data_IF_992559275457
#
_entry.id   IF_992559275457
#
_cell.length_a   1.000
_cell.length_b   1.000
_cell.length_c   1.000
_cell.angle_alpha   90.00
_cell.angle_beta   90.00
_cell.angle_gamma   90.00
#
_symmetry.space_group_name_H-M   'P 1'
#
loop_
_entity.id
_entity.type
_entity.pdbx_description
1 polymer ?
#
# COMPACT_ATOMS: atom_id res chain seq x y z
N UNK A 1 -26.21 27.83 -21.56
CA UNK A 1 -25.00 26.91 -20.75
C UNK A 1 -23.35 27.81 -22.05
N UNK A 2 -22.52 28.14 -21.06
CA UNK A 2 -21.42 28.95 -21.79
C UNK A 2 -20.78 28.01 -22.40
N UNK A 3 -19.92 27.74 -23.82
CA UNK A 3 -19.47 27.13 -24.39
C UNK A 3 -18.18 26.57 -23.60
N UNK A 4 -17.45 26.99 -22.61
CA UNK A 4 -16.25 26.92 -21.66
C UNK A 4 -16.83 25.95 -20.76
N UNK A 5 -18.29 26.22 -20.04
CA UNK A 5 -18.98 25.11 -19.04
C UNK A 5 -18.76 23.59 -19.56
N UNK A 6 -19.48 23.66 -20.52
CA UNK A 6 -19.88 22.17 -21.40
C UNK A 6 -18.50 21.69 -21.59
N UNK A 7 -17.57 22.14 -22.07
CA UNK A 7 -15.89 21.69 -21.93
C UNK A 7 -15.58 21.68 -21.08
N UNK A 8 -15.17 22.35 -20.33
CA UNK A 8 -14.73 21.67 -18.89
C UNK A 8 -15.48 20.42 -17.87
N UNK A 9 -16.89 20.22 -18.24
CA UNK A 9 -17.54 19.39 -17.97
C UNK A 9 -17.56 18.07 -18.87
N UNK A 10 -17.38 18.11 -19.80
CA UNK A 10 -16.65 16.88 -20.93
C UNK A 10 -15.37 16.25 -20.32
N UNK A 11 -14.47 17.53 -19.94
CA UNK A 11 -13.13 17.03 -19.62
C UNK A 11 -13.03 16.27 -18.12
N UNK A 12 -13.88 16.93 -17.49
CA UNK A 12 -13.77 15.96 -16.06
C UNK A 12 -15.00 14.87 -16.12
N UNK A 13 -15.37 14.60 -17.06
CA UNK A 13 -16.49 13.07 -17.00
C UNK A 13 -15.53 12.04 -17.89
N UNK A 14 -14.34 12.92 -19.11
CA UNK A 14 -13.19 12.07 -19.51
C UNK A 14 -12.46 11.57 -18.62
N UNK A 15 -11.65 12.41 -17.67
CA UNK A 15 -11.13 12.15 -16.51
C UNK A 15 -11.65 11.13 -15.59
N UNK A 16 -12.95 10.78 -15.20
CA UNK A 16 -13.30 10.10 -14.76
C UNK A 16 -13.51 8.82 -14.88
N UNK A 17 -13.99 8.55 -16.22
CA UNK A 17 -13.91 7.48 -17.07
C UNK A 17 -12.24 6.63 -17.00
N UNK A 18 -11.42 7.71 -17.50
CA UNK A 18 -10.27 7.01 -17.51
C UNK A 18 -9.57 6.54 -15.92
N UNK A 19 -10.01 7.62 -14.84
CA UNK A 19 -9.39 6.93 -13.67
C UNK A 19 -10.68 5.56 -13.10
N UNK A 20 -11.60 5.34 -13.80
CA UNK A 20 -12.43 4.06 -13.61
C UNK A 20 -11.87 3.01 -13.84
N UNK A 21 -11.07 2.80 -15.23
CA UNK A 21 -10.53 2.27 -16.40
C UNK A 21 -9.03 1.88 -15.63
N UNK A 22 -8.25 3.07 -14.94
CA UNK A 22 -7.72 2.72 -14.45
C UNK A 22 -7.75 2.15 -12.74
N UNK A 23 -8.70 2.02 -12.21
CA UNK A 23 -9.21 1.30 -10.67
C UNK A 23 -9.38 -0.05 -11.40
N UNK A 24 -9.80 -0.26 -12.12
CA UNK A 24 -9.70 -1.71 -12.83
C UNK A 24 -8.93 -2.05 -13.21
N UNK A 25 -7.93 -1.83 -14.14
CA UNK A 25 -6.30 -2.14 -14.66
C UNK A 25 -5.40 -2.77 -12.61
N UNK A 26 -6.03 -1.33 -12.10
CA UNK A 26 -5.32 -1.60 -10.94
C UNK A 26 -5.82 -2.77 -10.02
N UNK A 27 -6.68 -3.34 -9.65
CA UNK A 27 -7.72 -3.73 -9.05
C UNK A 27 -7.00 -5.81 -9.81
N UNK A 28 -7.16 -5.68 -10.58
CA UNK A 28 -6.78 -7.13 -11.78
C UNK A 28 -4.95 -7.01 -11.56
N UNK A 29 -4.20 -6.44 -11.60
CA UNK A 29 -3.04 -6.16 -10.63
C UNK A 29 -2.94 -6.66 -9.19
N UNK A 30 -3.31 -5.76 -8.47
CA UNK A 30 -3.79 -6.15 -7.19
C UNK A 30 -3.84 -7.96 -6.80
N UNK A 31 -4.95 -8.49 -7.33
CA UNK A 31 -5.35 -9.75 -7.25
C UNK A 31 -4.01 -10.57 -8.02
N UNK A 32 -3.45 -10.23 -9.41
CA UNK A 32 -2.36 -10.90 -9.92
C UNK A 32 -1.08 -10.90 -9.65
N UNK A 33 -0.98 -10.03 -8.64
CA UNK A 33 0.34 -10.00 -8.39
C UNK A 33 0.90 -11.40 -7.64
N UNK A 34 2.28 -11.68 -8.01
CA UNK A 34 2.62 -12.81 -6.85
C UNK A 34 4.00 -12.66 -5.88
N UNK A 35 3.95 -10.81 -6.24
CA UNK A 35 5.06 -11.14 -4.30
C UNK A 35 3.90 -9.94 -3.53
N UNK A 36 4.04 -9.97 -2.70
CA UNK A 36 3.15 -9.54 -1.23
C UNK A 36 3.26 -7.99 -1.78
N UNK A 37 4.51 -7.19 -1.86
CA UNK A 37 5.17 -5.99 -2.26
C UNK A 37 4.16 -5.58 -3.35
N UNK A 38 3.94 -6.20 -4.20
CA UNK A 38 3.20 -6.10 -5.67
C UNK A 38 2.03 -5.55 -5.04
N UNK A 39 1.30 -6.61 -3.84
CA UNK A 39 -0.51 -5.96 -3.49
C UNK A 39 -0.44 -4.80 -2.97
N UNK A 40 1.01 -5.07 -2.59
CA UNK A 40 0.47 -3.61 -1.20
C UNK A 40 0.67 -2.24 -2.03
N UNK A 41 1.42 -2.32 -3.15
CA UNK A 41 2.04 -1.00 -3.86
C UNK A 41 0.38 -1.12 -4.81
N UNK A 42 -0.10 -1.85 -5.23
CA UNK A 42 -1.61 -1.76 -5.72
C UNK A 42 -2.18 -1.36 -5.20
N UNK A 43 -2.38 -1.61 -4.09
CA UNK A 43 -3.75 -1.43 -2.88
C UNK A 43 -3.50 0.30 -2.55
N UNK A 44 -2.07 0.87 -2.40
CA UNK A 44 -2.10 1.97 -2.02
C UNK A 44 -2.77 3.25 -3.32
N UNK A 45 -2.31 2.57 -4.77
CA UNK A 45 -2.76 2.89 -6.26
C UNK A 45 -3.91 3.24 -6.15
N UNK A 46 -5.21 2.10 -5.57
CA UNK A 46 -6.25 2.39 -6.10
C UNK A 46 -6.86 3.50 -4.89
N UNK A 47 -6.27 2.89 -3.38
CA UNK A 47 -6.42 4.40 -2.99
C UNK A 47 -6.03 5.99 -3.26
N UNK A 48 -5.12 6.00 -3.86
CA UNK A 48 -5.21 7.25 -4.58
C UNK A 48 -6.25 7.80 -5.94
N UNK A 49 -6.37 6.77 -6.35
CA UNK A 49 -7.07 6.63 -7.46
C UNK A 49 -8.58 7.02 -7.29
N UNK A 50 -9.25 6.42 -6.28
CA UNK A 50 -10.51 6.72 -5.44
C UNK A 50 -10.17 8.25 -5.27
N UNK A 51 -9.50 8.72 -4.20
CA UNK A 51 -9.38 10.18 -3.80
C UNK A 51 -9.68 11.08 -4.50
N UNK A 52 -9.06 10.88 -5.71
CA UNK A 52 -8.83 11.64 -7.13
C UNK A 52 -10.44 11.69 -7.51
N UNK A 53 -11.26 10.59 -7.58
CA UNK A 53 -12.69 10.36 -8.14
C UNK A 53 -13.27 10.95 -7.43
N UNK A 54 -13.13 11.00 -5.89
CA UNK A 54 -14.14 11.43 -5.18
C UNK A 54 -13.86 13.17 -5.16
N UNK A 55 -12.28 13.65 -5.19
CA UNK A 55 -11.88 15.55 -5.91
C UNK A 55 -12.70 15.80 -6.61
N UNK A 56 -12.64 15.01 -8.05
CA UNK A 56 -13.52 15.48 -8.92
C UNK A 56 -15.05 15.64 -9.26
N UNK A 57 -15.63 14.42 -8.24
CA UNK A 57 -16.72 14.56 -7.97
C UNK A 57 -17.38 15.48 -7.51
N UNK A 58 -16.37 15.96 -6.54
CA UNK A 58 -16.76 17.52 -5.39
C UNK A 58 -16.53 18.26 -6.58
N UNK A 59 -15.83 18.79 -7.59
CA UNK A 59 -15.88 19.56 -8.53
C UNK A 59 -17.30 19.27 -9.29
N UNK A 60 -17.76 18.43 -9.68
CA UNK A 60 -18.54 17.96 -10.92
C UNK A 60 -20.10 18.47 -10.11
N UNK A 61 -20.07 17.61 -8.96
CA UNK A 61 -21.48 18.04 -8.24
C UNK A 61 -21.85 19.59 -7.34
N UNK A 62 -20.53 20.16 -7.67
CA UNK A 62 -20.42 21.46 -6.97
C UNK A 62 -20.72 21.61 -5.25
N UNK A 63 -20.54 20.26 -4.95
CA UNK A 63 -20.64 20.01 -3.23
C UNK A 63 -19.18 20.05 -2.51
N UNK A 64 -19.20 21.16 -2.06
CA UNK A 64 -17.95 21.24 -0.84
C UNK A 64 -17.62 20.09 0.16
N UNK A 65 -18.90 19.24 0.69
CA UNK A 65 -18.49 18.62 1.60
C UNK A 65 -17.90 17.34 1.12
N UNK A 66 -18.26 17.42 -0.28
CA UNK A 66 -16.94 15.85 -0.93
C UNK A 66 -15.76 16.43 -0.83
N UNK A 67 -15.21 16.97 -0.62
CA UNK A 67 -13.66 17.44 -0.03
C UNK A 67 -13.44 17.34 1.18
N UNK A 68 -13.92 17.51 2.02
CA UNK A 68 -13.92 17.12 3.40
C UNK A 68 -13.95 15.42 3.72
N UNK A 69 -14.74 15.07 2.80
CA UNK A 69 -14.69 13.18 2.75
C UNK A 69 -13.48 12.29 1.65
N UNK A 70 -13.19 13.48 0.88
CA UNK A 70 -11.56 13.66 0.14
C UNK A 70 -10.68 13.53 1.28
N UNK A 71 -10.91 14.44 1.93
CA UNK A 71 -9.32 14.91 3.08
C UNK A 71 -9.62 13.61 3.66
N UNK A 72 -10.45 13.16 4.16
CA UNK A 72 -10.77 11.63 5.68
C UNK A 72 -10.33 10.80 4.66
N UNK A 73 -10.26 10.31 3.34
CA UNK A 73 -10.09 9.40 2.54
C UNK A 73 -8.57 9.18 2.40
N UNK A 74 -7.75 10.55 2.03
CA UNK A 74 -6.39 10.79 2.10
C UNK A 74 -5.76 10.60 2.98
N UNK A 75 -6.48 11.15 4.32
CA UNK A 75 -5.82 10.83 5.55
C UNK A 75 -5.74 9.03 6.31
N UNK A 76 -6.93 8.84 5.74
CA UNK A 76 -6.71 6.93 6.01
C UNK A 76 -6.04 6.11 5.02
N UNK A 77 -5.71 6.23 3.94
CA UNK A 77 -4.94 5.70 2.73
C UNK A 77 -3.69 5.94 2.91
N UNK A 78 -3.13 6.86 3.69
CA UNK A 78 -1.72 7.08 4.06
C UNK A 78 -1.52 6.28 4.95
N UNK A 79 -2.25 6.31 6.47
CA UNK A 79 -2.29 5.75 7.63
C UNK A 79 -1.94 4.35 7.46
N UNK A 80 -3.17 3.85 6.21
CA UNK A 80 -2.83 2.48 5.48
C UNK A 80 -1.52 1.99 5.44
N UNK A 81 -1.13 2.63 4.89
CA UNK A 81 0.79 1.99 4.03
C UNK A 81 1.72 2.34 5.66
N UNK A 82 1.36 3.42 6.48
CA UNK A 82 2.43 3.54 7.11
C UNK A 82 2.26 2.55 8.28
N UNK A 83 0.94 2.11 8.47
CA UNK A 83 0.38 0.87 9.52
C UNK A 83 1.36 -0.44 9.06
N UNK A 84 1.02 -0.39 7.92
CA UNK A 84 1.43 -1.97 7.14
C UNK A 84 2.79 -1.83 7.08
N UNK A 85 3.67 -0.65 6.76
CA UNK A 85 4.87 -0.39 6.56
C UNK A 85 5.36 -1.13 8.68
N UNK A 86 4.93 -0.25 9.60
CA UNK A 86 4.88 -0.72 10.90
C UNK A 86 5.08 -2.06 11.00
N UNK A 87 3.87 -2.99 10.70
CA UNK A 87 3.85 -3.94 11.03
C UNK A 87 4.50 -5.39 10.47
N UNK A 88 4.73 -4.86 9.17
CA UNK A 88 5.55 -5.86 8.45
C UNK A 88 7.45 -5.31 8.33
N UNK A 89 7.73 -4.44 8.72
CA UNK A 89 8.90 -3.74 9.82
C UNK A 89 9.18 -4.70 11.18
N UNK A 90 8.30 -4.85 11.94
CA UNK A 90 7.59 -5.60 12.96
C UNK A 90 8.29 -7.10 13.28
N UNK A 91 7.55 -7.72 12.23
CA UNK A 91 7.80 -9.33 11.91
C UNK A 91 9.48 -9.31 10.90
N UNK A 92 9.53 -8.41 10.52
CA UNK A 92 11.11 -8.50 9.75
C UNK A 92 12.22 -8.81 10.80
N UNK A 93 12.12 -7.87 11.87
CA UNK A 93 12.81 -7.99 12.94
C UNK A 93 13.09 -8.88 14.03
N UNK A 94 11.61 -9.23 14.35
CA UNK A 94 11.43 -10.29 14.82
C UNK A 94 11.90 -11.88 14.22
N UNK A 95 11.80 -12.25 13.08
CA UNK A 95 12.27 -12.95 12.31
C UNK A 95 14.07 -13.02 12.11
N UNK A 96 14.44 -11.73 12.26
CA UNK A 96 15.84 -11.43 12.51
C UNK A 96 16.28 -11.67 13.45
N UNK A 97 15.85 -11.56 14.67
CA UNK A 97 16.63 -11.63 16.03
C UNK A 97 16.55 -13.14 16.34
N UNK A 98 15.09 -14.02 15.91
CA UNK A 98 14.73 -15.47 15.97
C UNK A 98 16.38 -16.32 15.49
N UNK A 99 16.48 -15.58 13.83
CA UNK A 99 17.77 -16.19 12.99
C UNK A 99 19.60 -16.00 13.72
N UNK A 100 19.31 -14.84 14.24
CA UNK A 100 20.29 -14.49 14.92
C UNK A 100 20.48 -15.63 16.13
N UNK A 101 19.93 -15.68 17.25
CA UNK A 101 20.09 -16.22 18.57
C UNK A 101 20.32 -17.75 17.76
N UNK A 102 18.87 -18.23 17.07
CA UNK A 102 19.70 -19.69 16.64
C UNK A 102 21.01 -19.63 15.96
N UNK A 103 21.55 -19.07 15.37
CA UNK A 103 23.01 -19.07 15.00
C UNK A 103 23.79 -19.18 16.15
N UNK A 104 23.75 -18.43 17.35
CA UNK A 104 24.66 -18.38 17.92
C UNK A 104 24.43 -19.38 18.71
N UNK A 105 23.76 -20.20 18.92
CA UNK A 105 23.22 -21.40 19.44
C UNK A 105 23.98 -22.85 18.91
N UNK A 106 23.94 -22.47 17.89
CA UNK A 106 24.78 -23.39 16.76
C UNK A 106 25.73 -23.16 16.80
N UNK A 107 26.63 -22.28 16.99
CA UNK A 107 28.01 -22.13 17.12
C UNK A 107 28.41 -22.48 18.25
N UNK A 108 27.61 -22.49 19.51
CA UNK A 108 28.20 -22.91 20.98
C UNK A 108 28.13 -24.26 20.93
N UNK A 109 27.29 -24.60 20.43
CA UNK A 109 27.11 -26.32 20.29
C UNK A 109 28.51 -27.02 19.64
N UNK A 110 28.18 -26.40 18.07
CA UNK A 110 30.04 -26.97 17.57
C UNK A 110 30.82 -26.69 18.34
N UNK A 111 31.24 -25.68 19.23
CA UNK A 111 32.26 -25.44 20.01
C UNK A 111 32.59 -26.66 21.25
N UNK A 112 31.18 -26.27 22.01
CA UNK A 112 31.13 -28.10 23.40
C UNK A 112 31.35 -29.06 22.62
N UNK A 113 30.90 -29.52 21.12
CA UNK A 113 31.21 -30.61 20.59
C UNK A 113 32.80 -31.21 20.20
N UNK A 114 33.31 -29.63 19.70
CA UNK A 114 34.83 -29.62 20.09
C UNK A 114 35.54 -29.87 21.09
N UNK A 115 35.24 -29.35 22.10
CA UNK A 115 35.85 -30.22 23.90
C UNK A 115 35.63 -30.81 24.20
N UNK A 116 34.33 -31.64 23.95
CA UNK A 116 34.35 -33.28 23.95
C UNK A 116 35.30 -34.35 23.13
N UNK A 117 35.60 -33.74 21.81
CA UNK A 117 36.00 -34.84 21.40
C UNK A 117 37.85 -34.66 21.38
N UNK A 118 38.40 -33.38 22.24
CA UNK A 118 39.90 -32.89 22.13
C UNK A 118 40.13 -34.11 23.43
N UNK A 119 39.37 -34.37 24.00
CA UNK A 119 39.56 -35.06 25.54
C UNK A 119 39.49 -36.77 25.38
N UNK A 120 38.72 -37.10 24.62
CA UNK A 120 39.30 -38.32 24.69
C UNK A 120 40.44 -38.94 23.46
#
# INVERSE_FOLDING_TARGET
MTGAETFYQGILMACMVVLAILVLVSIIRSVRGPKTADRIIAVNMIGTMTIVIIALLSVYLKESYLVDVCLIYAMISFLSVVVLTKVYTGIYLEKKGIRGDKAAIEDNLEHQGYLEKEDE
#
